data_IF_050699123929
#
_entry.id   IF_050699123929
#
_cell.length_a   1.000
_cell.length_b   1.000
_cell.length_c   1.000
_cell.angle_alpha   90.00
_cell.angle_beta   90.00
_cell.angle_gamma   90.00
#
_symmetry.space_group_name_H-M   'P 1'
#
loop_
_entity.id
_entity.type
_entity.pdbx_description
1 polymer ?
#
# COMPACT_ATOMS: atom_id res chain seq x y z
N UNK A 1 9.11 -19.38 21.39
CA UNK A 1 8.24 -19.59 20.50
C UNK A 1 8.89 -18.98 19.27
N UNK A 2 8.66 -19.97 18.06
CA UNK A 2 9.41 -19.71 16.94
C UNK A 2 8.35 -19.29 16.38
N UNK A 3 8.55 -18.72 15.35
CA UNK A 3 7.28 -18.52 14.32
C UNK A 3 6.41 -19.44 14.03
N UNK A 4 6.59 -20.90 13.45
CA UNK A 4 5.30 -21.50 13.29
C UNK A 4 4.06 -22.04 14.49
N UNK A 5 4.73 -22.04 15.89
CA UNK A 5 4.04 -22.52 16.70
C UNK A 5 3.33 -21.09 17.43
N UNK A 6 3.96 -19.87 16.86
CA UNK A 6 3.21 -18.43 17.02
C UNK A 6 1.40 -18.95 16.26
N UNK A 7 1.93 -19.10 14.98
CA UNK A 7 0.98 -19.00 14.45
C UNK A 7 -0.13 -20.05 14.45
N UNK A 8 0.48 -21.08 14.91
CA UNK A 8 -0.69 -22.29 15.32
C UNK A 8 -0.97 -22.34 16.04
N UNK A 9 -0.65 -21.37 17.50
CA UNK A 9 -1.66 -20.64 18.68
C UNK A 9 -2.65 -20.09 18.31
N UNK A 10 -2.21 -18.87 17.28
CA UNK A 10 -3.17 -17.90 16.96
C UNK A 10 -4.18 -18.35 16.13
N UNK A 11 -4.53 -19.62 15.32
CA UNK A 11 -5.19 -20.29 14.32
C UNK A 11 -6.11 -20.90 15.79
N UNK A 12 -5.55 -21.81 16.52
CA UNK A 12 -6.56 -22.34 17.17
C UNK A 12 -7.19 -21.09 18.08
N UNK A 13 -6.64 -20.09 18.98
CA UNK A 13 -7.21 -19.17 19.26
C UNK A 13 -8.70 -18.50 18.34
N UNK A 14 -8.54 -18.24 17.33
CA UNK A 14 -9.44 -17.78 15.90
C UNK A 14 -10.45 -18.76 15.79
N UNK A 15 -10.12 -20.00 15.56
CA UNK A 15 -11.24 -20.78 15.61
C UNK A 15 -12.41 -21.37 17.00
N UNK A 16 -11.82 -20.70 18.09
CA UNK A 16 -12.90 -20.84 19.71
C UNK A 16 -13.38 -19.40 19.73
N UNK A 17 -12.72 -18.17 18.59
CA UNK A 17 -12.91 -17.06 19.29
C UNK A 17 -14.88 -16.27 18.71
N UNK A 18 -15.23 -15.76 20.14
CA UNK A 18 -16.17 -14.83 19.69
C UNK A 18 -16.43 -13.98 18.70
N UNK A 19 -17.54 -13.17 18.44
CA UNK A 19 -17.41 -12.36 17.73
C UNK A 19 -17.17 -10.99 17.33
N UNK A 20 -17.33 -11.10 18.66
CA UNK A 20 -16.78 -9.88 19.62
C UNK A 20 -15.31 -9.94 19.39
N UNK A 21 -14.24 -10.72 19.31
CA UNK A 21 -12.89 -10.72 19.57
C UNK A 21 -12.51 -10.73 18.18
N UNK A 22 -13.26 -11.50 17.14
CA UNK A 22 -12.89 -11.88 15.90
C UNK A 22 -13.05 -10.25 15.31
N UNK A 23 -13.92 -9.35 15.34
CA UNK A 23 -14.31 -8.40 14.63
C UNK A 23 -12.82 -7.16 15.24
N UNK A 24 -12.54 -7.14 16.70
CA UNK A 24 -11.41 -6.94 17.04
C UNK A 24 -10.24 -7.19 16.43
N UNK A 25 -9.90 -8.10 16.12
CA UNK A 25 -8.97 -9.22 15.31
C UNK A 25 -8.87 -8.37 13.96
N UNK A 26 -10.08 -8.67 12.99
CA UNK A 26 -10.11 -8.15 12.01
C UNK A 26 -9.58 -6.59 11.84
N UNK A 27 -10.24 -5.69 12.81
CA UNK A 27 -10.06 -4.24 12.93
C UNK A 27 -8.56 -4.53 13.02
N UNK A 28 -7.84 -4.94 13.96
CA UNK A 28 -6.32 -4.83 14.09
C UNK A 28 -5.67 -4.85 12.87
N UNK A 29 -6.27 -6.29 12.06
CA UNK A 29 -5.45 -6.38 10.38
C UNK A 29 -5.60 -5.33 9.66
N UNK A 30 -6.80 -5.19 9.32
CA UNK A 30 -7.31 -3.60 8.54
C UNK A 30 -6.23 -2.56 8.36
N UNK A 31 -5.72 -2.07 10.17
CA UNK A 31 -5.00 -1.01 10.60
C UNK A 31 -3.79 -1.38 10.43
N UNK A 32 -3.11 -2.72 10.65
CA UNK A 32 -1.91 -2.64 10.82
C UNK A 32 -1.10 -3.05 9.62
N UNK A 33 -2.00 -2.93 8.47
CA UNK A 33 -1.83 -3.11 6.75
C UNK A 33 -2.03 -1.42 6.47
N UNK A 34 -2.63 -0.40 7.19
CA UNK A 34 -2.88 0.93 6.96
C UNK A 34 -1.62 2.03 7.12
N UNK A 35 -0.34 1.17 7.31
CA UNK A 35 0.89 2.45 7.83
C UNK A 35 1.07 3.03 6.64
N UNK A 36 1.61 4.59 7.08
CA UNK A 36 1.61 5.31 6.09
C UNK A 36 3.12 5.20 5.81
N UNK A 37 3.49 4.73 4.60
CA UNK A 37 5.00 4.75 4.13
C UNK A 37 5.41 5.41 3.13
N UNK A 38 4.39 6.59 3.07
CA UNK A 38 5.05 7.52 1.89
C UNK A 38 4.26 8.52 1.90
N UNK A 39 4.63 9.58 1.29
CA UNK A 39 3.80 10.82 0.61
C UNK A 39 3.54 11.06 -0.94
N UNK A 40 2.97 11.66 -1.40
CA UNK A 40 2.80 12.13 -3.05
C UNK A 40 3.12 13.42 -2.47
N UNK A 41 3.35 13.74 -4.16
CA UNK A 41 3.42 15.10 -4.77
C UNK A 41 2.60 16.60 -4.27
N UNK A 42 1.61 15.79 -3.52
CA UNK A 42 0.54 17.02 -3.01
C UNK A 42 0.37 16.76 -1.52
N UNK A 43 1.32 15.90 -0.91
CA UNK A 43 1.54 15.80 0.46
C UNK A 43 0.34 14.47 1.14
N UNK A 44 0.04 14.15 0.43
CA UNK A 44 -1.30 12.85 0.61
C UNK A 44 -0.44 11.93 1.30
N UNK A 45 -0.72 11.40 2.25
CA UNK A 45 0.06 10.05 3.33
C UNK A 45 -0.76 8.97 1.71
N UNK A 46 0.46 7.70 2.01
CA UNK A 46 0.40 6.90 0.98
C UNK A 46 0.52 5.42 1.85
N UNK A 47 -0.24 4.98 2.14
CA UNK A 47 -0.93 3.38 2.40
C UNK A 47 0.35 2.53 2.11
N UNK A 48 0.64 1.54 2.50
CA UNK A 48 1.29 0.46 1.84
C UNK A 48 1.12 -0.45 0.89
N UNK A 49 -0.44 -0.09 0.51
CA UNK A 49 -1.25 -1.13 -0.81
C UNK A 49 -1.08 0.10 -2.39
N UNK A 50 -1.33 1.65 -1.43
CA UNK A 50 -1.57 2.55 -2.36
C UNK A 50 -0.39 2.85 -3.62
N UNK A 51 0.66 3.06 -1.91
CA UNK A 51 2.35 3.01 -3.04
C UNK A 51 2.75 1.94 -3.62
N UNK A 52 2.20 0.38 -3.79
CA UNK A 52 2.46 -1.21 -4.59
C UNK A 52 1.80 -0.65 -5.58
N UNK A 53 0.51 -0.32 -5.66
CA UNK A 53 -0.40 -0.23 -6.94
C UNK A 53 0.21 1.22 -7.67
N UNK A 54 1.07 2.38 -7.22
CA UNK A 54 1.80 3.56 -8.24
C UNK A 54 2.87 2.78 -8.96
N UNK A 55 3.68 1.89 -8.09
CA UNK A 55 4.92 1.07 -8.61
C UNK A 55 4.14 0.22 -9.18
N UNK A 56 3.23 -0.25 -9.26
CA UNK A 56 2.91 -1.66 -10.37
C UNK A 56 2.03 -0.84 -11.56
N UNK A 57 1.61 0.44 -11.22
CA UNK A 57 1.46 1.78 -12.60
C UNK A 57 2.59 1.89 -13.55
N UNK A 58 3.52 2.61 -12.82
CA UNK A 58 4.48 2.46 -12.84
C UNK A 58 5.54 1.13 -13.80
N UNK A 59 5.30 0.26 -13.15
CA UNK A 59 5.85 -0.81 -14.06
C UNK A 59 5.05 -1.49 -15.21
N UNK A 60 3.62 -1.10 -15.61
CA UNK A 60 2.54 -1.49 -16.58
C UNK A 60 3.07 -0.56 -17.62
N UNK A 61 3.32 1.12 -17.25
CA UNK A 61 3.93 2.07 -18.14
C UNK A 61 5.29 1.49 -18.85
N UNK A 62 6.04 0.93 -18.27
CA UNK A 62 7.45 0.45 -18.92
C UNK A 62 6.87 -0.70 -20.06
N UNK A 63 6.29 -1.48 -19.54
CA UNK A 63 5.43 -2.20 -20.47
C UNK A 63 5.08 -2.07 -21.48
N UNK A 64 4.42 -1.35 -21.34
CA UNK A 64 3.55 -0.99 -22.39
C UNK A 64 4.23 0.55 -23.08
N UNK A 65 5.39 0.58 -22.94
CA UNK A 65 6.00 1.69 -23.64
C UNK A 65 5.90 3.06 -23.69
N UNK A 66 4.89 3.45 -22.53
CA UNK A 66 4.32 4.36 -22.30
C UNK A 66 5.51 5.52 -21.68
N UNK A 67 6.49 5.87 -21.98
CA UNK A 67 7.85 6.28 -21.65
C UNK A 67 7.86 7.65 -22.42
N UNK A 68 8.26 8.61 -21.12
CA UNK A 68 8.76 10.21 -21.77
C UNK A 68 10.21 10.16 -21.57
N UNK A 69 10.74 11.05 -22.72
CA UNK A 69 11.87 11.52 -22.19
C UNK A 69 12.15 12.59 -21.44
N UNK A 70 13.33 12.72 -20.36
CA UNK A 70 13.78 13.92 -19.86
C UNK A 70 13.57 14.65 -19.87
N UNK A 71 13.86 15.42 -21.08
CA UNK A 71 13.56 16.65 -22.11
C UNK A 71 12.34 16.78 -22.21
N UNK A 72 11.44 15.98 -22.71
CA UNK A 72 9.58 16.32 -22.69
C UNK A 72 9.37 16.58 -21.08
N UNK A 73 9.35 15.46 -19.95
CA UNK A 73 8.77 15.65 -19.26
C UNK A 73 9.13 17.00 -18.27
N UNK A 74 10.63 17.63 -18.44
CA UNK A 74 10.79 18.99 -18.10
C UNK A 74 9.87 20.16 -18.69
N UNK A 75 9.56 20.04 -19.89
CA UNK A 75 8.75 21.24 -20.35
C UNK A 75 7.74 20.72 -20.46
N UNK A 76 7.07 19.41 -19.85
CA UNK A 76 5.62 19.32 -19.72
C UNK A 76 5.53 19.72 -18.04
N UNK A 77 6.41 19.92 -17.15
CA UNK A 77 6.48 20.22 -15.45
C UNK A 77 6.46 21.88 -16.03
N UNK A 78 7.18 22.54 -16.74
CA UNK A 78 6.72 23.79 -16.91
C UNK A 78 4.69 24.42 -16.85
N UNK A 79 4.47 23.26 -17.72
CA UNK A 79 2.97 23.48 -17.84
C UNK A 79 2.25 23.86 -16.68
N UNK A 80 2.26 22.66 -15.47
CA UNK A 80 1.68 22.42 -13.92
C UNK A 80 1.79 23.68 -13.23
N UNK A 81 2.57 24.63 -13.42
CA UNK A 81 2.25 25.79 -12.50
C UNK A 81 1.19 26.71 -12.90
N UNK A 82 0.13 26.56 -14.01
CA UNK A 82 -0.37 27.23 -14.40
C UNK A 82 -2.47 26.59 -14.09
N UNK A 83 -2.18 25.78 -13.23
CA UNK A 83 -3.51 25.62 -12.78
C UNK A 83 -3.79 25.49 -10.98
#
# INVERSE_FOLDING_TARGET
MGLPELKQKIQMQIENADERLLRIVSSVFDNYLNEVVSYDAKGNALTLSEYRNKAEEGLEDIKHNRLISQENLIEEMKTWKNE
#
